data_IF_128305139284
#
_entry.id   IF_128305139284
#
_cell.length_a   1.000
_cell.length_b   1.000
_cell.length_c   1.000
_cell.angle_alpha   90.00
_cell.angle_beta   90.00
_cell.angle_gamma   90.00
#
_symmetry.space_group_name_H-M   'P 1'
#
loop_
_entity.id
_entity.type
_entity.pdbx_description
1 polymer ?
#
# COMPACT_ATOMS: atom_id res chain seq x y z
N UNK A 1 30.17 -20.93 -9.04
CA UNK A 1 29.66 -19.93 -9.94
C UNK A 1 28.13 -19.56 -9.08
N UNK A 2 27.86 -18.98 -8.68
CA UNK A 2 26.35 -18.40 -7.90
C UNK A 2 25.13 -18.58 -8.80
N UNK A 3 24.60 -19.82 -9.03
CA UNK A 3 23.30 -19.75 -9.61
C UNK A 3 22.53 -18.37 -8.96
N UNK A 4 21.96 -17.52 -10.21
CA UNK A 4 21.30 -16.46 -9.52
C UNK A 4 19.47 -17.49 -10.39
N UNK A 5 19.51 -17.61 -8.88
CA UNK A 5 17.75 -18.28 -9.21
C UNK A 5 16.96 -17.05 -9.79
N UNK A 6 15.94 -17.63 -10.52
CA UNK A 6 14.89 -16.56 -11.43
C UNK A 6 14.25 -16.04 -10.49
N UNK A 7 14.10 -15.12 -9.40
CA UNK A 7 13.38 -14.69 -8.24
C UNK A 7 11.63 -14.22 -9.41
N UNK A 8 10.60 -15.50 -9.62
CA UNK A 8 9.82 -15.10 -10.23
C UNK A 8 8.29 -14.53 -8.99
N UNK A 9 8.53 -12.82 -9.18
CA UNK A 9 8.45 -12.02 -8.52
C UNK A 9 6.52 -11.96 -8.22
N UNK A 10 6.04 -12.98 -9.96
CA UNK A 10 4.42 -12.82 -9.98
C UNK A 10 4.07 -13.95 -9.54
N UNK A 11 4.69 -14.80 -8.97
CA UNK A 11 4.13 -16.03 -8.53
C UNK A 11 3.84 -15.61 -6.89
N UNK A 12 4.49 -14.38 -6.57
CA UNK A 12 4.38 -14.07 -4.77
C UNK A 12 3.26 -13.15 -4.85
N UNK A 13 2.76 -12.97 -5.93
CA UNK A 13 1.84 -11.51 -5.83
C UNK A 13 0.47 -12.49 -5.57
N UNK A 14 -0.51 -11.89 -4.57
CA UNK A 14 -1.71 -12.60 -4.24
C UNK A 14 -2.50 -12.24 -5.65
N UNK A 15 -3.39 -13.62 -5.63
CA UNK A 15 -4.32 -13.82 -6.92
C UNK A 15 -6.00 -13.27 -6.33
N UNK A 16 -6.19 -11.90 -6.69
CA UNK A 16 -7.56 -11.18 -6.50
C UNK A 16 -8.29 -11.48 -7.72
N UNK A 17 -9.30 -11.26 -6.70
CA UNK A 17 -10.69 -10.92 -7.86
C UNK A 17 -10.64 -9.61 -8.69
N UNK A 18 -11.31 -9.47 -10.03
CA UNK A 18 -11.11 -8.56 -10.58
C UNK A 18 -11.41 -7.34 -9.93
N UNK A 19 -12.96 -7.19 -8.90
CA UNK A 19 -13.09 -6.28 -7.91
C UNK A 19 -12.38 -5.75 -6.85
N UNK A 20 -11.87 -7.05 -6.29
CA UNK A 20 -10.68 -6.72 -5.17
C UNK A 20 -9.31 -6.01 -5.46
N UNK A 21 -8.94 -6.33 -6.80
CA UNK A 21 -7.85 -5.65 -7.79
C UNK A 21 -7.80 -4.35 -8.24
N UNK A 22 -9.38 -4.30 -8.58
CA UNK A 22 -9.97 -2.85 -8.75
C UNK A 22 -9.67 -1.67 -7.29
N UNK A 23 -10.37 -2.59 -6.74
CA UNK A 23 -10.34 -1.82 -4.94
C UNK A 23 -9.06 -1.79 -4.61
N UNK A 24 -8.22 -2.36 -4.84
CA UNK A 24 -6.78 -2.18 -4.11
C UNK A 24 -6.11 -1.70 -5.07
N UNK A 25 -6.53 -1.19 -6.26
CA UNK A 25 -5.61 -0.33 -6.76
C UNK A 25 -5.97 1.15 -6.65
N UNK A 26 -7.41 1.47 -6.09
CA UNK A 26 -7.79 2.76 -6.37
C UNK A 26 -7.18 2.60 -4.99
N UNK A 27 -7.05 2.23 -3.87
CA UNK A 27 -6.61 2.85 -2.57
C UNK A 27 -5.09 2.71 -3.00
N UNK A 28 -4.19 1.72 -3.21
CA UNK A 28 -2.79 2.08 -3.48
C UNK A 28 -2.50 3.25 -3.87
N UNK A 29 -3.21 3.60 -5.06
CA UNK A 29 -2.80 5.18 -6.38
C UNK A 29 -2.19 6.14 -5.20
N UNK A 30 -3.61 6.02 -4.33
CA UNK A 30 -3.69 7.54 -3.15
C UNK A 30 -2.15 7.60 -2.06
N UNK A 31 -2.26 6.62 -2.06
CA UNK A 31 -0.55 6.03 -1.17
C UNK A 31 0.56 6.32 -1.92
N UNK A 32 0.50 6.06 -3.03
CA UNK A 32 1.94 5.99 -4.43
C UNK A 32 1.65 7.55 -4.42
N UNK A 33 0.99 8.07 -4.73
CA UNK A 33 1.18 9.83 -4.90
C UNK A 33 1.50 10.16 -3.45
N UNK A 34 0.58 10.37 -2.42
CA UNK A 34 1.13 10.55 -0.90
C UNK A 34 2.51 10.37 -0.79
N UNK A 35 3.39 9.12 -1.11
CA UNK A 35 4.36 9.05 -0.88
C UNK A 35 5.48 9.39 -1.39
N UNK A 36 4.98 9.37 -3.17
CA UNK A 36 5.93 10.35 -4.03
C UNK A 36 6.31 11.89 -3.72
N UNK A 37 4.65 12.62 -3.15
CA UNK A 37 5.34 13.66 -2.76
C UNK A 37 5.94 14.15 -1.74
N UNK A 38 6.00 12.90 -0.48
CA UNK A 38 6.92 13.03 0.51
C UNK A 38 8.25 12.93 0.56
N UNK A 39 8.51 11.96 -0.74
CA UNK A 39 9.88 11.38 -1.19
C UNK A 39 10.24 13.32 -1.84
N UNK A 40 9.68 14.30 -2.62
CA UNK A 40 10.01 15.15 -2.79
C UNK A 40 10.26 16.38 -2.31
N UNK A 41 9.23 16.24 -0.92
CA UNK A 41 9.90 17.26 -0.34
C UNK A 41 10.84 16.70 0.84
N UNK A 42 11.50 15.66 0.54
CA UNK A 42 12.47 15.14 2.16
C UNK A 42 11.89 14.94 2.96
N UNK A 43 10.85 14.41 3.01
CA UNK A 43 10.13 13.14 3.87
C UNK A 43 10.31 11.78 3.88
N UNK A 44 11.65 11.22 3.89
CA UNK A 44 11.30 9.72 3.18
C UNK A 44 11.52 8.81 4.25
N UNK A 45 11.33 8.72 5.91
CA UNK A 45 10.69 7.90 6.32
C UNK A 45 8.86 7.87 6.46
N UNK A 46 8.03 9.03 5.96
CA UNK A 46 7.25 8.83 5.55
C UNK A 46 6.60 8.44 4.46
N UNK A 47 7.87 8.61 3.28
CA UNK A 47 7.63 7.55 2.56
C UNK A 47 7.49 5.88 2.43
N UNK A 48 8.54 6.19 3.03
CA UNK A 48 8.59 4.20 3.75
C UNK A 48 7.72 3.71 4.34
N UNK A 49 7.13 4.28 5.45
CA UNK A 49 5.61 4.21 5.73
C UNK A 49 4.75 3.55 5.28
N UNK A 50 3.98 4.61 3.95
CA UNK A 50 3.19 4.47 2.83
C UNK A 50 3.71 3.60 2.47
N UNK A 51 4.51 3.01 1.75
CA UNK A 51 4.76 1.91 0.62
C UNK A 51 5.30 0.67 1.73
N UNK A 52 5.70 0.78 3.18
CA UNK A 52 5.18 -0.34 3.84
C UNK A 52 3.35 -0.47 4.43
N UNK A 53 2.75 0.17 3.76
CA UNK A 53 1.53 -0.18 4.47
C UNK A 53 0.76 -0.23 2.97
N UNK A 54 1.03 -0.06 2.15
CA UNK A 54 0.65 -0.82 0.68
C UNK A 54 1.17 -2.56 0.65
N UNK A 55 2.72 -2.58 1.71
CA UNK A 55 3.49 -3.66 0.74
C UNK A 55 2.57 -4.63 2.05
N UNK A 56 2.08 -4.12 3.23
CA UNK A 56 0.95 -5.05 4.49
C UNK A 56 -0.02 -5.91 4.33
N UNK A 57 -0.69 -5.36 3.35
CA UNK A 57 -2.09 -4.90 2.19
C UNK A 57 -1.73 -6.58 1.66
N UNK A 58 -0.62 -6.11 0.73
CA UNK A 58 -0.34 -7.32 0.06
C UNK A 58 -0.46 -8.80 0.48
N UNK A 59 0.57 -8.35 2.24
CA UNK A 59 1.23 -9.75 2.95
C UNK A 59 0.12 -10.11 3.03
N UNK A 60 -1.14 -9.36 3.76
CA UNK A 60 -2.26 -9.86 4.51
C UNK A 60 -3.10 -10.88 3.13
N UNK A 61 -3.18 -10.23 2.19
CA UNK A 61 -3.61 -11.35 1.03
C UNK A 61 -3.88 -12.45 0.89
N UNK A 62 -2.11 -12.82 1.16
CA UNK A 62 -1.44 -13.95 0.46
C UNK A 62 -1.85 -15.07 1.78
N UNK A 63 -2.56 -14.58 2.67
CA UNK A 63 -2.37 -15.45 4.40
C UNK A 63 -4.48 -15.39 4.20
N UNK A 64 -5.36 -15.30 2.66
CA UNK A 64 -6.32 -15.67 2.98
C UNK A 64 -6.50 -16.52 1.81
N UNK A 65 -7.92 -16.94 1.65
CA UNK A 65 -8.37 -18.19 0.71
C UNK A 65 -8.21 -17.25 -0.55
N UNK A 66 -7.79 -18.21 -1.63
CA UNK A 66 -7.43 -17.51 -2.74
C UNK A 66 -8.63 -18.22 -3.84
N UNK A 67 -8.99 -17.06 -4.65
CA UNK A 67 -8.81 -15.53 -5.38
C UNK A 67 -9.41 -14.75 -4.01
N UNK A 68 -8.84 -13.96 -3.39
CA UNK A 68 -9.05 -12.83 -2.73
C UNK A 68 -10.45 -12.08 -3.18
N UNK A 69 -11.29 -12.69 -2.58
CA UNK A 69 -12.53 -11.30 -2.53
C UNK A 69 -12.50 -10.19 -2.30
N UNK A 70 -13.63 -9.33 -2.66
CA UNK A 70 -13.68 -7.61 -2.63
C UNK A 70 -14.12 -7.82 -0.68
N UNK A 71 -15.21 -8.70 -0.42
CA UNK A 71 -15.01 -8.37 1.44
C UNK A 71 -13.64 -8.52 1.73
N UNK A 72 -13.00 -9.39 1.69
CA UNK A 72 -11.82 -9.63 2.34
C UNK A 72 -10.99 -8.57 2.01
N UNK A 73 -10.35 -7.91 0.74
CA UNK A 73 -9.77 -6.73 0.58
C UNK A 73 -10.85 -5.59 1.41
N UNK A 74 -11.63 -5.43 1.59
CA UNK A 74 -11.84 -3.95 2.31
C UNK A 74 -11.77 -4.04 3.69
N UNK A 75 -12.07 -5.49 4.48
CA UNK A 75 -11.65 -6.06 5.55
C UNK A 75 -9.96 -5.90 5.94
N UNK A 76 -9.15 -6.34 4.97
CA UNK A 76 -7.49 -6.06 5.25
C UNK A 76 -7.38 -4.74 4.90
N UNK A 77 -7.81 -3.79 3.79
CA UNK A 77 -7.89 -2.39 4.00
C UNK A 77 -7.95 -1.43 5.22
N UNK A 78 -8.84 -2.08 5.78
CA UNK A 78 -9.74 -1.51 7.07
C UNK A 78 -8.70 -2.07 8.55
N UNK A 79 -8.17 -3.05 8.56
CA UNK A 79 -7.40 -3.47 9.79
C UNK A 79 -6.22 -2.82 9.33
N UNK A 80 -5.59 -2.82 7.61
CA UNK A 80 -3.72 -2.26 8.03
C UNK A 80 -4.35 -0.71 7.81
N UNK A 81 -5.36 0.03 7.82
CA UNK A 81 -5.64 1.28 8.11
C UNK A 81 -5.61 1.66 9.63
N UNK A 82 -6.28 0.89 10.55
CA UNK A 82 -6.36 1.00 12.00
C UNK A 82 -5.12 0.88 12.56
N UNK A 83 -4.09 -0.79 11.95
CA UNK A 83 -2.93 -0.80 13.07
C UNK A 83 -1.42 0.09 12.05
N UNK A 84 -1.88 0.51 11.21
CA UNK A 84 -1.23 1.47 10.86
C UNK A 84 -1.63 3.29 10.54
N UNK A 85 -2.35 3.16 11.46
CA UNK A 85 -2.62 4.94 11.73
C UNK A 85 -0.91 5.66 11.98
N UNK A 86 -0.88 6.09 10.69
CA UNK A 86 0.41 7.17 10.50
C UNK A 86 -0.52 8.01 11.23
N UNK A 87 0.22 9.02 12.01
CA UNK A 87 -0.62 10.21 13.07
C UNK A 87 -0.45 11.09 11.55
N UNK A 88 -1.23 11.67 10.85
CA UNK A 88 -1.66 12.35 10.06
C UNK A 88 -0.66 13.79 10.93
N UNK A 89 0.52 13.86 10.10
CA UNK A 89 0.77 15.03 10.26
C UNK A 89 0.14 15.93 9.62
N UNK A 90 -0.17 17.07 9.76
CA UNK A 90 -1.09 17.77 9.75
C UNK A 90 -0.33 18.73 8.40
N UNK A 91 -1.28 18.86 7.82
CA UNK A 91 -1.04 19.49 6.32
C UNK A 91 -0.58 21.10 7.12
N UNK A 92 0.75 21.17 6.26
CA UNK A 92 0.79 22.93 6.39
C UNK A 92 0.07 23.14 5.24
N UNK A 93 -0.39 23.94 6.67
CA UNK A 93 -1.99 24.90 5.96
C UNK A 93 -1.12 26.00 4.86
N UNK A 94 -1.48 25.91 3.66
CA UNK A 94 -1.14 26.62 2.73
C UNK A 94 -1.82 27.70 3.70
N UNK A 95 -0.67 28.16 3.68
CA UNK A 95 -0.98 30.02 4.13
C UNK A 95 -0.93 30.78 2.62
N UNK A 96 -2.28 30.69 2.01
CA UNK A 96 -1.82 31.68 1.06
C UNK A 96 -1.96 32.84 1.79
N UNK A 97 -1.22 33.82 2.36
CA UNK A 97 -1.42 35.05 2.76
C UNK A 97 -1.29 36.01 1.18
N UNK A 98 -2.65 36.57 1.19
CA UNK A 98 -2.91 38.19 1.04
C UNK A 98 -2.63 38.20 -0.20
#
# INVERSE_FOLDING_TARGET
MASVIPLNFAAYEPALTLEAQARFEQWRAKHDDMAHHCRQVGHWPWAGQLVFKVNSVKRMCRKMPQPVSLQHMETIIELVGDHHRIPMQHDPVVTLTA
#
